data_IF_270646587934
#
_entry.id   IF_270646587934
#
_cell.length_a   1.000
_cell.length_b   1.000
_cell.length_c   1.000
_cell.angle_alpha   90.00
_cell.angle_beta   90.00
_cell.angle_gamma   90.00
#
_symmetry.space_group_name_H-M   'P 1'
#
loop_
_entity.id
_entity.type
_entity.pdbx_description
1 polymer ?
#
# COMPACT_ATOMS: atom_id res chain seq x y z
N UNK A 1 -14.40 3.88 -7.49
CA UNK A 1 -13.20 4.53 -7.62
C UNK A 1 -13.00 5.99 -6.94
N UNK A 2 -14.01 6.87 -7.20
CA UNK A 2 -13.99 8.13 -6.66
C UNK A 2 -13.33 8.60 -5.10
N UNK A 3 -13.22 7.73 -4.14
CA UNK A 3 -13.23 7.55 -2.53
C UNK A 3 -11.97 7.02 -2.64
N UNK A 4 -10.78 6.29 -3.48
CA UNK A 4 -9.49 6.26 -3.25
C UNK A 4 -8.64 7.28 -3.45
N UNK A 5 -9.14 8.49 -4.53
CA UNK A 5 -7.90 9.07 -5.03
C UNK A 5 -8.19 10.90 -4.63
N UNK A 6 -7.43 11.89 -4.30
CA UNK A 6 -8.13 12.43 -4.42
C UNK A 6 -7.19 13.85 -5.30
N UNK A 7 -7.14 15.16 -5.81
CA UNK A 7 -6.85 15.88 -6.42
C UNK A 7 -6.17 17.01 -5.44
N UNK A 8 -4.91 17.06 -5.12
CA UNK A 8 -4.17 18.13 -4.32
C UNK A 8 -3.26 18.78 -5.53
N UNK A 9 -3.59 20.31 -6.18
CA UNK A 9 -2.25 21.06 -6.95
C UNK A 9 -2.36 20.60 -7.98
N UNK A 10 -3.55 19.92 -8.99
CA UNK A 10 -3.39 19.56 -9.95
C UNK A 10 -2.86 18.22 -9.94
N UNK A 11 -2.50 17.60 -8.64
CA UNK A 11 -1.47 16.16 -8.73
C UNK A 11 -3.09 14.82 -8.20
N UNK A 12 -3.01 13.95 -8.85
CA UNK A 12 -3.76 13.18 -8.11
C UNK A 12 -3.23 12.04 -7.05
N UNK A 13 -3.47 12.39 -5.49
CA UNK A 13 -2.66 11.02 -4.83
C UNK A 13 -3.68 10.53 -4.11
N UNK A 14 -3.67 9.39 -3.23
CA UNK A 14 -4.03 8.55 -2.26
C UNK A 14 -4.85 9.27 -1.55
N UNK A 15 -5.91 8.82 -1.19
CA UNK A 15 -7.38 9.65 -0.51
C UNK A 15 -6.96 9.38 1.40
N UNK A 16 -6.38 9.87 1.42
CA UNK A 16 -5.59 9.89 3.33
C UNK A 16 -5.28 10.88 3.63
N UNK A 17 -5.35 11.54 4.95
CA UNK A 17 -4.68 12.20 6.00
C UNK A 17 -3.32 12.24 6.32
N UNK A 18 -3.09 11.01 6.14
CA UNK A 18 -1.20 10.23 6.87
C UNK A 18 -0.40 10.71 5.71
N UNK A 19 0.61 11.09 6.21
CA UNK A 19 1.78 11.60 5.42
C UNK A 19 2.63 10.31 5.13
N UNK A 20 3.02 10.24 4.22
CA UNK A 20 3.61 8.46 3.56
C UNK A 20 5.09 8.67 4.41
N UNK A 21 5.61 7.37 4.28
CA UNK A 21 6.63 6.95 5.58
C UNK A 21 7.74 7.98 4.85
N UNK A 22 9.21 8.25 5.20
CA UNK A 22 10.10 8.51 4.18
C UNK A 22 10.47 7.60 2.51
N UNK A 23 11.11 7.88 1.79
CA UNK A 23 11.43 7.47 0.87
C UNK A 23 9.80 6.72 -0.17
N UNK A 24 8.40 7.04 0.19
CA UNK A 24 7.97 6.50 -0.05
C UNK A 24 6.65 7.61 -0.57
N UNK A 25 5.64 7.48 -1.65
CA UNK A 25 4.98 8.49 -2.22
C UNK A 25 3.78 7.82 -1.91
N UNK A 26 2.53 8.84 -2.09
CA UNK A 26 0.90 9.06 -2.14
C UNK A 26 0.38 9.33 -3.74
N UNK A 27 1.49 9.86 -4.79
CA UNK A 27 0.99 10.05 -5.91
C UNK A 27 0.63 8.56 -6.75
N UNK A 28 -0.36 8.65 -7.06
CA UNK A 28 -1.29 8.15 -7.81
C UNK A 28 -0.45 6.94 -9.24
N UNK A 29 -0.48 8.30 -9.46
CA UNK A 29 0.77 8.10 -11.20
C UNK A 29 2.05 7.24 -10.81
N UNK A 30 2.38 7.82 -9.97
CA UNK A 30 3.66 6.94 -9.77
C UNK A 30 4.32 5.84 -8.89
N UNK A 31 2.74 5.30 -8.32
CA UNK A 31 2.49 4.22 -7.93
C UNK A 31 1.81 3.31 -8.98
N UNK A 32 2.04 3.49 -10.16
CA UNK A 32 1.51 2.63 -11.26
C UNK A 32 0.01 2.96 -11.56
N UNK A 33 -1.03 3.92 -11.34
CA UNK A 33 -2.12 4.39 -11.30
C UNK A 33 -3.17 2.99 -11.41
N UNK A 34 -3.70 3.82 -12.59
CA UNK A 34 -5.47 2.08 -12.88
C UNK A 34 -4.46 1.22 -12.93
N UNK A 35 -3.48 0.75 -13.99
CA UNK A 35 -2.75 -0.41 -14.12
C UNK A 35 -2.80 -1.19 -13.13
N UNK A 36 -2.24 -0.37 -11.91
CA UNK A 36 -2.11 -1.16 -10.65
C UNK A 36 -3.21 -1.50 -9.46
N UNK A 37 -3.72 -0.38 -9.40
CA UNK A 37 -4.80 0.01 -7.98
C UNK A 37 -6.27 -0.23 -8.68
N UNK A 38 -6.10 0.28 -10.37
CA UNK A 38 -7.74 0.04 -10.37
C UNK A 38 -8.20 -0.85 -9.64
N UNK A 39 -10.11 -1.08 -10.58
CA UNK A 39 -11.16 -1.88 -10.16
C UNK A 39 -10.49 -3.08 -10.54
N UNK A 40 -10.01 -3.30 -12.03
CA UNK A 40 -9.19 -4.19 -12.25
C UNK A 40 -7.95 -5.01 -12.54
N UNK A 41 -7.56 -3.95 -11.93
CA UNK A 41 -5.58 -3.44 -12.04
C UNK A 41 -5.29 -4.65 -10.94
N UNK A 42 -3.78 -4.82 -11.62
CA UNK A 42 -3.13 -6.08 -10.99
C UNK A 42 -3.35 -6.12 -9.41
N UNK A 43 -3.17 -5.39 -8.39
CA UNK A 43 -3.49 -5.48 -7.16
C UNK A 43 -5.01 -6.27 -6.94
N UNK A 44 -5.93 -5.63 -7.61
CA UNK A 44 -7.19 -6.26 -7.23
C UNK A 44 -7.36 -7.76 -7.59
N UNK A 45 -6.54 -8.22 -9.00
CA UNK A 45 -5.92 -9.55 -9.57
C UNK A 45 -5.22 -10.29 -8.52
N UNK A 46 -4.46 -10.18 -8.06
CA UNK A 46 -3.31 -10.82 -6.42
C UNK A 46 -4.40 -10.61 -5.65
N UNK A 47 -4.95 -9.64 -4.78
CA UNK A 47 -6.26 -10.05 -3.90
C UNK A 47 -6.96 -11.35 -3.25
N UNK A 48 -7.66 -11.13 -4.94
CA UNK A 48 -8.27 -12.20 -5.39
C UNK A 48 -7.83 -13.60 -5.59
N UNK A 49 -6.36 -13.77 -5.88
CA UNK A 49 -6.07 -15.15 -6.06
C UNK A 49 -5.93 -15.36 -4.84
N UNK A 50 -5.37 -14.58 -3.65
CA UNK A 50 -5.40 -14.81 -2.23
C UNK A 50 -6.89 -14.94 -1.69
N UNK A 51 -7.91 -14.96 -2.11
CA UNK A 51 -9.18 -15.17 -1.60
C UNK A 51 -9.82 -14.30 -1.02
N UNK A 52 -8.97 -12.93 -1.11
CA UNK A 52 -9.20 -11.85 -0.43
C UNK A 52 -10.39 -11.04 -1.74
N UNK A 53 -11.65 -10.11 -0.66
CA UNK A 53 -12.65 -9.65 -1.51
C UNK A 53 -12.96 -8.25 -0.84
N UNK A 54 -13.46 -7.27 -1.63
CA UNK A 54 -13.11 -5.70 -1.44
C UNK A 54 -12.87 -4.88 -2.26
N UNK A 55 -12.68 -3.47 -1.74
CA UNK A 55 -12.20 -2.62 -2.88
C UNK A 55 -10.74 -2.52 -1.73
N UNK A 56 -10.19 -2.68 -3.23
CA UNK A 56 -8.75 -1.89 -2.95
C UNK A 56 -8.56 -0.93 -2.94
N UNK A 57 -7.91 -0.37 -1.97
CA UNK A 57 -7.79 1.46 -1.63
C UNK A 57 -5.88 1.57 -1.47
N UNK A 58 -5.58 2.02 -2.95
CA UNK A 58 -4.01 2.46 -2.46
C UNK A 58 -3.70 3.40 -1.35
N UNK A 59 -2.47 3.16 -0.35
CA UNK A 59 -2.32 3.96 0.41
C UNK A 59 -0.70 4.69 0.01
N UNK A 60 0.43 3.87 -0.73
CA UNK A 60 1.80 4.61 -0.10
C UNK A 60 2.28 3.19 -1.10
N UNK A 61 3.41 3.85 -1.75
CA UNK A 61 4.84 3.04 -2.23
C UNK A 61 5.52 3.41 -2.40
N UNK A 62 7.39 2.67 -2.40
CA UNK A 62 8.13 2.97 -2.61
C UNK A 62 8.73 3.77 -3.58
N UNK A 63 9.26 4.85 -3.37
CA UNK A 63 9.76 5.60 -4.39
C UNK A 63 10.70 5.04 -5.39
N UNK A 64 10.44 5.28 -6.65
CA UNK A 64 11.64 4.58 -7.67
C UNK A 64 12.78 4.42 -7.71
N UNK A 65 13.26 5.47 -6.57
CA UNK A 65 14.73 5.45 -7.01
C UNK A 65 15.46 4.77 -5.67
N UNK A 66 14.67 4.00 -5.11
CA UNK A 66 15.11 3.07 -4.30
C UNK A 66 15.00 1.55 -4.53
N UNK A 67 14.67 1.49 -5.75
CA UNK A 67 15.02 0.30 -6.44
C UNK A 67 13.78 -1.05 -5.67
N UNK A 68 12.91 -0.77 -4.71
CA UNK A 68 11.99 -1.66 -4.10
C UNK A 68 10.59 -1.58 -4.85
N UNK A 69 9.87 -2.53 -5.10
CA UNK A 69 8.32 -2.51 -5.33
C UNK A 69 7.69 -2.37 -4.55
N UNK A 70 7.88 -1.75 -3.22
CA UNK A 70 6.99 -2.19 -2.16
C UNK A 70 5.89 -1.04 -1.87
N UNK A 71 4.52 -1.63 -1.51
CA UNK A 71 3.49 -0.86 -1.82
C UNK A 71 2.60 -1.09 -0.49
N UNK A 72 1.81 -0.26 0.04
CA UNK A 72 0.98 -0.42 1.16
C UNK A 72 -0.12 -0.10 0.79
N UNK A 73 -1.28 -0.88 1.18
CA UNK A 73 -2.80 -1.06 0.94
C UNK A 73 -4.01 -1.43 1.88
N UNK A 74 -4.99 -0.39 1.96
CA UNK A 74 -6.20 -1.15 2.63
C UNK A 74 -7.21 -1.90 1.44
N UNK A 75 -7.90 -3.39 2.50
CA UNK A 75 -8.49 -3.97 1.88
C UNK A 75 -9.27 -4.33 3.17
N UNK A 76 -10.85 -4.12 2.94
CA UNK A 76 -11.74 -4.57 3.86
C UNK A 76 -11.28 -4.38 5.53
N UNK A 77 -10.69 -2.78 5.36
CA UNK A 77 -10.23 -2.47 7.05
C UNK A 77 -9.04 -2.97 7.50
N UNK A 78 -8.59 -4.08 6.82
CA UNK A 78 -7.22 -4.61 6.93
C UNK A 78 -5.86 -4.02 6.06
N UNK A 79 -4.92 -3.79 7.06
CA UNK A 79 -3.23 -2.96 6.17
C UNK A 79 -2.63 -3.99 5.41
N UNK A 80 -2.17 -3.73 4.35
CA UNK A 80 -1.33 -4.95 3.65
C UNK A 80 -0.59 -4.57 2.86
N UNK A 81 1.01 -5.54 2.46
CA UNK A 81 2.22 -4.99 1.88
C UNK A 81 2.14 -5.98 1.00
N UNK A 82 2.27 -5.18 -0.21
CA UNK A 82 2.36 -5.84 -1.63
C UNK A 82 3.82 -5.55 -2.04
N UNK A 83 4.53 -6.92 -2.39
CA UNK A 83 5.81 -7.06 -2.93
C UNK A 83 5.43 -7.38 -4.78
N UNK A 84 5.79 -6.32 -5.57
CA UNK A 84 5.64 -6.22 -7.07
C UNK A 84 6.33 -6.80 -7.52
N UNK A 85 7.74 -7.39 -7.27
CA UNK A 85 8.36 -8.14 -7.53
C UNK A 85 8.34 -9.48 -7.48
N UNK A 86 7.82 -9.90 -5.98
CA UNK A 86 7.50 -11.36 -5.87
C UNK A 86 5.89 -11.59 -5.86
N UNK A 87 5.13 -10.71 -6.70
CA UNK A 87 3.45 -11.28 -6.01
C UNK A 87 3.37 -11.39 -5.45
N UNK A 88 3.39 -11.36 -3.89
CA UNK A 88 3.39 -11.65 -2.27
C UNK A 88 2.81 -10.23 -1.72
N UNK A 89 1.50 -11.23 -0.70
CA UNK A 89 0.90 -10.25 -0.22
C UNK A 89 1.21 -10.56 1.19
N UNK A 90 1.25 -9.60 2.48
CA UNK A 90 1.61 -9.75 3.68
C UNK A 90 0.65 -9.04 4.62
N UNK A 91 -0.68 -9.29 5.01
CA UNK A 91 -1.16 -9.06 6.20
C UNK A 91 -0.63 -8.31 7.16
N UNK A 92 -0.80 -7.02 7.81
CA UNK A 92 0.11 -6.12 9.11
C UNK A 92 -1.16 -6.48 9.96
N UNK A 93 -0.80 -7.01 10.60
CA UNK A 93 -0.85 -7.54 12.23
C UNK A 93 -1.00 -6.20 13.29
N UNK A 94 0.41 -6.07 13.23
CA UNK A 94 0.93 -5.03 14.19
C UNK A 94 1.97 -4.21 13.65
N UNK A 95 1.79 -2.52 14.26
CA UNK A 95 0.50 -1.71 14.57
C UNK A 95 -1.02 -2.06 13.52
N UNK A 96 -1.79 -1.95 13.91
CA UNK A 96 -3.13 -2.29 12.38
C UNK A 96 -3.64 -0.53 12.21
N UNK A 97 -3.02 0.36 12.51
CA UNK A 97 -3.45 1.86 12.47
C UNK A 97 -2.46 2.36 11.69
N UNK A 98 -3.01 2.82 10.65
CA UNK A 98 -1.78 3.53 9.14
C UNK A 98 -1.08 4.53 9.79
N UNK A 99 -1.09 5.42 11.21
CA UNK A 99 -0.04 6.34 11.26
C UNK A 99 0.82 5.18 12.15
N UNK A 100 0.58 5.05 12.95
CA UNK A 100 1.28 3.37 13.48
C UNK A 100 2.33 3.04 12.66
N UNK A 101 1.51 2.20 11.46
CA UNK A 101 2.48 1.97 10.84
C UNK A 101 3.62 2.88 9.95
N UNK A 102 3.39 3.98 9.29
CA UNK A 102 4.19 4.92 9.09
C UNK A 102 5.36 5.00 10.17
N UNK A 103 4.75 5.57 11.16
CA UNK A 103 6.15 5.68 12.37
C UNK A 103 6.52 4.91 12.84
N UNK A 104 6.13 3.16 12.34
CA UNK A 104 6.93 2.25 12.56
C UNK A 104 7.99 1.99 11.64
N UNK A 105 7.44 2.60 9.99
CA UNK A 105 8.18 2.41 9.26
C UNK A 105 9.47 3.94 9.50
N UNK A 106 9.12 4.46 9.67
CA UNK A 106 10.00 5.58 9.75
C UNK A 106 10.73 5.91 11.11
N UNK A 107 11.18 4.92 11.76
CA UNK A 107 11.90 4.73 12.96
C UNK A 107 13.15 4.21 12.79
N UNK A 108 14.04 4.79 12.84
CA UNK A 108 15.27 4.84 12.17
C UNK A 108 16.11 3.54 13.03
N UNK A 109 15.74 2.68 14.25
CA UNK A 109 15.94 1.99 14.33
C UNK A 109 14.94 0.18 14.23
N UNK A 110 14.05 0.95 13.37
CA UNK A 110 13.14 -0.49 13.91
C UNK A 110 13.12 -0.94 11.74
N UNK A 111 12.23 0.66 11.18
CA UNK A 111 11.94 0.01 10.05
C UNK A 111 10.82 -0.98 9.75
N UNK A 112 10.62 -1.05 8.20
CA UNK A 112 9.08 -2.17 7.78
C UNK A 112 9.42 -4.06 8.25
N UNK A 113 10.92 -4.06 8.97
CA UNK A 113 10.77 -5.06 9.60
C UNK A 113 10.14 -5.28 11.14
N UNK A 114 9.93 -4.26 11.71
CA UNK A 114 9.21 -4.22 13.16
C UNK A 114 8.30 -4.38 12.57
N UNK A 115 7.31 -4.25 11.90
CA UNK A 115 5.86 -4.72 11.26
C UNK A 115 5.68 -6.37 11.90
N UNK A 116 4.76 -6.59 12.47
CA UNK A 116 3.81 -7.85 12.52
C UNK A 116 3.50 -8.35 11.54
N UNK A 117 3.73 -8.95 10.79
CA UNK A 117 3.12 -9.25 9.80
C UNK A 117 2.66 -11.00 9.25
N UNK A 118 1.48 -11.24 8.61
CA UNK A 118 1.26 -12.69 7.85
C UNK A 118 1.26 -12.76 6.84
N UNK A 119 1.50 -13.77 6.11
CA UNK A 119 1.76 -14.44 5.24
C UNK A 119 0.57 -15.03 4.43
N UNK A 120 -0.74 -14.21 3.61
CA UNK A 120 -1.35 -14.60 3.18
C UNK A 120 -1.03 -16.06 2.59
N UNK A 121 -1.67 -17.16 2.50
CA UNK A 121 -1.77 -18.23 1.85
C UNK A 121 -2.80 -18.54 0.78
N UNK A 122 -2.90 -19.10 -0.38
CA UNK A 122 -3.45 -19.51 -0.97
C UNK A 122 -4.21 -20.82 -0.84
#
# INVERSE_FOLDING_TARGET
>A
MDDNVKEVNGTLVTNTDVTPPNDWTNNYKDMGGDMLWGEGGDVAGVAKEYGLSGTVKPLFAMESYTGDAISLFELSGSHYIYNGIEGSLYKVKEPNDLQKIVETINDPNKGMRALEIEIEAL
#
